data_IF_423611260768
#
_entry.id   IF_423611260768
#
_cell.length_a   1.000
_cell.length_b   1.000
_cell.length_c   1.000
_cell.angle_alpha   90.00
_cell.angle_beta   90.00
_cell.angle_gamma   90.00
#
_symmetry.space_group_name_H-M   'P 1'
#
loop_
_entity.id
_entity.type
_entity.pdbx_description
1 polymer ?
#
# COMPACT_ATOMS: atom_id res chain seq x y z
N UNK A 1 -3.34 41.48 -24.54
CA UNK A 1 -4.39 40.81 -23.18
C UNK A 1 -4.33 41.57 -22.27
N UNK A 2 -5.07 41.29 -21.55
CA UNK A 2 -5.36 42.23 -20.09
C UNK A 2 -4.39 41.74 -19.17
N UNK A 3 -3.64 42.60 -18.52
CA UNK A 3 -2.70 42.08 -17.50
C UNK A 3 -2.78 41.11 -16.35
N UNK A 4 -4.49 41.83 -15.87
CA UNK A 4 -5.23 41.04 -14.52
C UNK A 4 -5.64 39.57 -15.28
N UNK A 5 -6.04 39.52 -15.93
CA UNK A 5 -6.51 38.19 -17.17
C UNK A 5 -5.22 37.14 -17.28
N UNK A 6 -4.15 37.56 -17.34
CA UNK A 6 -2.94 37.31 -17.20
C UNK A 6 -2.40 36.61 -15.97
N UNK A 7 -2.63 37.17 -15.05
CA UNK A 7 -2.47 37.01 -13.56
C UNK A 7 -3.49 36.21 -12.81
N UNK A 8 -4.49 36.03 -12.88
CA UNK A 8 -5.73 34.83 -13.07
C UNK A 8 -5.13 33.69 -13.40
N UNK A 9 -4.92 33.43 -14.75
CA UNK A 9 -4.73 32.20 -15.56
C UNK A 9 -3.29 31.80 -15.06
N UNK A 10 -2.37 32.61 -14.54
CA UNK A 10 -1.17 32.25 -13.43
C UNK A 10 -1.48 31.65 -12.56
N UNK A 11 -2.31 32.51 -11.34
CA UNK A 11 -2.08 31.60 -10.49
C UNK A 11 -3.81 30.40 -10.60
N UNK A 12 -3.95 29.97 -11.93
CA UNK A 12 -4.86 29.48 -11.08
C UNK A 12 -3.94 27.95 -11.34
N UNK A 13 -3.11 28.18 -12.52
CA UNK A 13 -2.13 27.33 -12.83
C UNK A 13 -1.12 26.91 -11.61
N UNK A 14 -1.01 27.09 -10.72
CA UNK A 14 -0.14 27.17 -9.60
C UNK A 14 -1.08 26.69 -8.45
N UNK A 15 -2.05 26.50 -8.52
CA UNK A 15 -3.39 26.14 -7.58
C UNK A 15 -3.46 24.83 -7.97
N UNK A 16 -3.35 24.45 -9.49
CA UNK A 16 -3.18 23.08 -9.69
C UNK A 16 -2.20 22.21 -9.80
N UNK A 17 -1.05 22.44 -9.97
CA UNK A 17 0.15 21.89 -9.51
C UNK A 17 0.07 21.81 -8.09
N UNK A 18 -0.48 21.82 -6.94
CA UNK A 18 -0.01 21.48 -5.52
C UNK A 18 -0.47 20.08 -5.36
N UNK A 19 -1.24 19.18 -5.68
CA UNK A 19 -2.01 17.81 -5.64
C UNK A 19 -0.46 16.78 -5.29
N UNK A 20 -0.38 16.42 -3.78
CA UNK A 20 0.52 15.31 -3.97
C UNK A 20 -0.05 13.80 -3.09
N UNK A 21 0.02 12.46 -3.68
CA UNK A 21 -0.20 11.70 -3.44
C UNK A 21 0.12 11.05 -1.72
N UNK A 22 -0.84 10.57 -1.59
CA UNK A 22 0.14 9.83 -0.13
C UNK A 22 0.17 8.54 -0.22
N UNK A 23 1.17 7.73 0.66
CA UNK A 23 1.32 6.20 0.32
C UNK A 23 1.17 5.79 1.69
N UNK A 24 0.41 4.96 1.89
CA UNK A 24 0.57 4.58 3.15
C UNK A 24 1.16 3.44 3.34
N UNK A 25 1.90 3.44 4.30
CA UNK A 25 3.16 2.09 4.75
C UNK A 25 2.70 1.16 5.91
N UNK A 26 2.76 0.11 5.86
CA UNK A 26 2.38 -0.97 7.00
C UNK A 26 3.96 -1.76 7.29
N UNK A 27 4.19 -1.53 8.41
CA UNK A 27 5.38 -2.80 8.92
C UNK A 27 4.90 -3.67 9.20
N UNK A 28 5.34 -5.17 9.32
CA UNK A 28 4.08 -6.25 9.73
C UNK A 28 5.72 -7.48 9.80
N UNK A 29 6.42 -7.51 11.03
CA UNK A 29 7.20 -8.47 11.05
C UNK A 29 6.02 -9.60 12.37
N UNK A 30 6.82 -10.89 11.87
CA UNK A 30 6.09 -12.27 12.62
C UNK A 30 5.17 -12.89 11.76
N UNK A 31 4.75 -13.92 12.32
CA UNK A 31 4.02 -15.04 11.92
C UNK A 31 2.94 -14.42 11.58
N UNK A 32 2.01 -14.93 10.48
CA UNK A 32 0.81 -14.70 9.62
C UNK A 32 0.20 -14.85 10.49
N UNK A 33 -1.23 -14.24 10.94
CA UNK A 33 -2.16 -14.87 12.02
C UNK A 33 -3.05 -13.65 11.74
N UNK A 34 -4.29 -13.99 12.40
CA UNK A 34 -5.75 -13.41 12.19
C UNK A 34 -5.10 -11.86 12.92
N UNK A 35 -4.12 -11.88 13.87
CA UNK A 35 -3.95 -9.89 13.86
C UNK A 35 -3.48 -9.06 12.93
N UNK A 36 -2.34 -10.01 12.33
CA UNK A 36 -1.30 -9.55 10.98
C UNK A 36 -2.29 -9.41 9.87
N UNK A 37 -3.59 -9.86 9.69
CA UNK A 37 -4.52 -10.14 8.72
C UNK A 37 -5.59 -9.15 8.62
N UNK A 38 -6.07 -8.54 10.17
CA UNK A 38 -6.75 -7.69 10.55
C UNK A 38 -5.62 -6.43 9.83
N UNK A 39 -4.59 -6.04 10.60
CA UNK A 39 -3.93 -5.10 10.27
C UNK A 39 -4.14 -4.84 8.62
N UNK A 40 -3.48 -5.71 8.18
CA UNK A 40 -3.17 -5.27 6.40
C UNK A 40 -4.33 -5.21 6.03
N UNK A 41 -5.85 -5.80 6.40
CA UNK A 41 -6.58 -5.51 5.47
C UNK A 41 -7.59 -4.32 5.87
N UNK A 42 -7.36 -3.78 7.06
CA UNK A 42 -7.35 -2.29 7.35
C UNK A 42 -6.55 -1.70 6.42
N UNK A 43 -5.57 -1.58 6.88
CA UNK A 43 -4.41 -0.67 6.00
C UNK A 43 -5.11 -0.45 4.39
N UNK A 44 -5.36 -1.72 3.82
CA UNK A 44 -5.84 -1.72 2.75
C UNK A 44 -7.16 -0.90 2.72
N UNK A 45 -8.17 -1.28 3.25
CA UNK A 45 -9.18 -0.66 3.23
C UNK A 45 -9.06 1.33 3.71
N UNK A 46 -8.19 1.32 4.75
CA UNK A 46 -8.11 3.02 4.89
C UNK A 46 -7.36 3.76 4.00
N UNK A 47 -6.32 3.21 3.09
CA UNK A 47 -5.87 3.82 1.95
C UNK A 47 -6.77 4.13 0.37
N UNK A 48 -7.66 3.06 0.73
CA UNK A 48 -8.87 3.25 -0.23
C UNK A 48 -10.14 4.22 0.06
N UNK A 49 -9.90 4.29 1.40
CA UNK A 49 -11.14 5.34 1.81
C UNK A 49 -10.13 6.82 1.55
N UNK A 50 -8.85 6.71 1.81
CA UNK A 50 -8.38 8.25 1.57
C UNK A 50 -7.78 8.36 0.51
N UNK A 51 -8.39 7.49 -0.46
CA UNK A 51 -7.51 8.00 -2.06
C UNK A 51 -5.79 7.82 -1.85
N UNK A 52 -5.31 6.87 -1.40
CA UNK A 52 -3.93 6.66 -1.52
C UNK A 52 -3.53 6.60 -2.83
N UNK A 53 -2.29 7.27 -3.39
CA UNK A 53 -1.85 6.42 -4.38
C UNK A 53 -1.04 5.17 -4.28
N UNK A 54 -0.39 4.72 -3.15
CA UNK A 54 -0.12 3.16 -2.78
C UNK A 54 -0.03 2.27 -1.62
N UNK A 55 -0.25 1.49 -1.28
CA UNK A 55 0.44 1.11 0.10
C UNK A 55 1.66 -0.06 -0.01
N UNK A 56 2.29 0.55 0.38
CA UNK A 56 3.49 0.00 0.77
C UNK A 56 3.52 -1.32 2.16
N UNK A 57 3.18 -2.42 2.05
CA UNK A 57 3.52 -3.88 3.17
C UNK A 57 5.16 -4.04 3.23
N UNK A 58 5.75 -3.44 4.15
CA UNK A 58 7.33 -4.30 4.91
C UNK A 58 6.90 -5.28 5.62
N UNK A 59 7.34 -6.43 4.61
CA UNK A 59 6.96 -7.64 5.41
C UNK A 59 8.49 -7.98 5.33
N UNK A 60 8.34 -8.88 6.91
CA UNK A 60 9.62 -10.09 7.65
C UNK A 60 8.53 -11.32 7.53
N UNK A 61 8.63 -12.12 7.91
CA UNK A 61 7.76 -13.31 7.89
C UNK A 61 8.22 -14.82 7.78
N UNK A 62 8.18 -15.87 8.57
CA UNK A 62 8.42 -16.84 8.47
C UNK A 62 7.74 -17.79 7.82
N UNK A 63 6.16 -17.27 7.43
CA UNK A 63 4.81 -17.73 7.66
C UNK A 63 4.23 -17.97 8.52
N UNK A 64 3.01 -18.67 8.34
CA UNK A 64 2.32 -18.64 9.06
C UNK A 64 0.96 -19.73 8.95
N UNK A 65 -0.73 -18.78 9.36
CA UNK A 65 -1.99 -19.78 9.37
C UNK A 65 -2.17 -19.24 8.17
N UNK A 66 -2.99 -20.46 6.83
CA UNK A 66 -3.21 -20.87 6.23
C UNK A 66 -4.35 -20.08 5.57
N UNK A 67 -5.50 -19.68 6.14
CA UNK A 67 -7.04 -18.67 6.55
C UNK A 67 -6.20 -17.26 6.47
N UNK A 68 -5.31 -16.93 7.81
CA UNK A 68 -4.67 -15.62 7.52
C UNK A 68 -3.90 -15.56 6.29
N UNK A 69 -3.40 -15.66 5.53
CA UNK A 69 -2.82 -15.53 4.37
C UNK A 69 -3.36 -15.32 3.40
N UNK A 70 -4.78 -16.29 3.45
CA UNK A 70 -5.72 -16.16 2.10
C UNK A 70 -6.30 -15.14 2.21
N UNK A 71 -7.20 -14.47 3.69
CA UNK A 71 -7.47 -13.12 3.88
C UNK A 71 -6.39 -12.04 3.60
N UNK A 72 -5.32 -12.08 3.67
CA UNK A 72 -4.39 -10.82 3.35
C UNK A 72 -4.33 -10.84 1.71
N UNK A 73 -3.67 -12.11 1.15
CA UNK A 73 -3.44 -12.23 -0.08
C UNK A 73 -5.47 -11.58 -0.95
N UNK A 74 -6.30 -12.28 -0.60
CA UNK A 74 -7.71 -11.90 -0.86
C UNK A 74 -7.70 -10.22 -0.92
N UNK A 75 -7.65 -9.90 -0.07
CA UNK A 75 -7.49 -8.01 0.04
C UNK A 75 -6.23 -7.49 -0.63
N UNK A 76 -5.16 -7.92 -1.04
CA UNK A 76 -4.36 -7.28 -2.12
C UNK A 76 -4.98 -7.58 -3.81
N UNK A 77 -5.51 -8.55 -3.77
CA UNK A 77 -5.98 -8.82 -5.37
C UNK A 77 -7.08 -8.25 -5.38
N UNK A 78 -7.83 -7.65 -4.42
CA UNK A 78 -9.45 -6.84 -4.77
C UNK A 78 -9.04 -5.35 -4.77
N UNK A 79 -7.52 -5.50 -3.93
CA UNK A 79 -7.63 -3.23 -4.14
C UNK A 79 -7.66 -2.87 -5.17
N UNK A 80 -8.07 -1.64 -4.81
CA UNK A 80 -8.58 -0.52 -5.71
C UNK A 80 -7.03 0.61 -5.77
N UNK A 81 -6.38 0.34 -5.09
CA UNK A 81 -5.17 0.97 -4.34
C UNK A 81 -4.32 -0.07 -5.10
N UNK A 82 -2.85 0.17 -5.52
CA UNK A 82 -1.80 -0.31 -5.54
C UNK A 82 -1.02 -0.55 -4.69
N UNK A 83 -0.90 -2.20 -4.56
CA UNK A 83 -0.21 -2.69 -3.19
C UNK A 83 1.29 -3.09 -3.44
N UNK A 84 2.20 -2.81 -2.55
CA UNK A 84 3.51 -3.23 -3.21
C UNK A 84 3.92 -4.15 -1.96
N UNK A 85 4.57 -5.11 -1.76
CA UNK A 85 5.14 -6.09 -0.81
C UNK A 85 6.16 -5.62 -1.05
N UNK A 86 7.24 -4.97 0.04
CA UNK A 86 8.17 -4.85 -0.02
C UNK A 86 9.47 -6.01 1.15
N UNK A 87 10.07 -6.88 0.88
CA UNK A 87 10.57 -7.41 1.81
C UNK A 87 12.29 -6.82 2.74
N UNK A 88 11.69 -6.74 3.69
CA UNK A 88 12.79 -5.49 4.15
C UNK A 88 12.52 -5.97 5.73
N UNK A 89 14.04 -5.05 6.35
CA UNK A 89 15.51 -5.08 6.30
C UNK A 89 15.65 -6.00 5.92
N UNK A 90 17.34 -5.80 5.27
CA UNK A 90 18.50 -6.56 4.76
C UNK A 90 18.14 -7.98 5.84
N UNK A 91 18.43 -8.97 5.10
CA UNK A 91 18.09 -10.25 6.12
C UNK A 91 16.28 -10.90 6.48
N UNK A 92 15.64 -9.47 6.43
CA UNK A 92 14.41 -10.25 6.02
C UNK A 92 13.60 -11.34 5.18
N UNK A 93 13.07 -12.09 5.39
CA UNK A 93 11.94 -12.98 4.75
C UNK A 93 10.65 -13.15 4.43
N UNK A 94 10.61 -13.64 3.27
CA UNK A 94 8.74 -14.03 3.27
C UNK A 94 8.74 -15.27 2.61
N UNK A 95 8.76 -16.14 3.68
CA UNK A 95 8.84 -18.02 3.51
C UNK A 95 7.22 -18.66 4.21
N UNK A 96 7.45 -19.73 3.25
CA UNK A 96 6.04 -19.97 3.27
C UNK A 96 5.00 -19.50 3.08
N UNK A 97 3.85 -19.14 4.33
CA UNK A 97 2.44 -18.24 3.77
C UNK A 97 2.82 -16.63 3.30
N UNK A 98 4.32 -16.23 3.29
CA UNK A 98 4.83 -15.21 3.04
C UNK A 98 5.02 -14.86 1.27
N UNK A 99 5.27 -16.05 0.83
CA UNK A 99 5.43 -16.24 -0.59
C UNK A 99 4.34 -15.97 -1.34
N UNK A 100 2.95 -16.39 -0.93
CA UNK A 100 1.67 -16.15 -1.64
C UNK A 100 1.05 -14.75 -1.43
N UNK A 101 1.65 -14.06 -0.18
CA UNK A 101 1.19 -12.68 -0.01
C UNK A 101 2.21 -11.88 -0.98
N UNK A 102 3.19 -12.12 -0.88
CA UNK A 102 4.41 -11.36 -2.26
C UNK A 102 3.81 -11.67 -3.65
N UNK A 103 3.53 -12.58 -4.25
CA UNK A 103 2.54 -13.26 -5.30
C UNK A 103 1.42 -12.40 -5.19
N UNK A 104 0.65 -12.44 -4.67
CA UNK A 104 -0.63 -11.26 -4.45
C UNK A 104 -0.53 -10.31 -4.93
N UNK A 105 0.89 -9.39 -4.11
CA UNK A 105 0.96 -8.38 -4.56
C UNK A 105 1.00 -7.45 -6.04
N UNK A 106 0.95 -6.45 -6.31
CA UNK A 106 0.94 -5.44 -7.48
C UNK A 106 1.56 -5.67 -7.95
N UNK A 107 2.93 -5.41 -7.63
CA UNK A 107 4.40 -4.90 -6.87
C UNK A 107 5.47 -5.75 -5.81
N UNK A 108 6.54 -6.81 -6.22
CA UNK A 108 6.78 -7.28 -5.36
C UNK A 108 8.43 -6.44 -5.29
N UNK A 109 8.93 -6.15 -4.01
CA UNK A 109 10.25 -5.58 -3.89
C UNK A 109 11.14 -6.56 -2.73
#
# INVERSE_FOLDING_TARGET
>A
MNKILSAIIFTILLASSVYAGEIHYLTVDGIVNPVMSEFIVKGIENATKEKAEAVVIQLDTPGGLDLSMRDIAKAILSSDVPVVVYVAPSGARAASAGVFITYASHIAA
#
